data_IF_083922260827
#
_entry.id   IF_083922260827
#
_cell.length_a   1.000
_cell.length_b   1.000
_cell.length_c   1.000
_cell.angle_alpha   90.00
_cell.angle_beta   90.00
_cell.angle_gamma   90.00
#
_symmetry.space_group_name_H-M   'P 1'
#
loop_
_entity.id
_entity.type
_entity.pdbx_description
1 polymer ?
#
# COMPACT_ATOMS: atom_id res chain seq x y z
N UNK A 1 66.20 56.94 -20.61
CA UNK A 1 65.84 57.34 -19.15
C UNK A 1 64.48 55.91 -18.70
N UNK A 2 64.54 55.38 -17.90
CA UNK A 2 63.04 54.33 -17.04
C UNK A 2 61.74 55.15 -16.95
N UNK A 3 60.92 54.55 -16.77
CA UNK A 3 60.55 52.97 -16.58
C UNK A 3 59.64 52.37 -17.48
N UNK A 4 59.41 50.87 -17.58
CA UNK A 4 58.59 49.61 -16.93
C UNK A 4 57.42 50.10 -16.34
N UNK A 5 56.51 49.46 -16.87
CA UNK A 5 54.62 49.50 -16.23
C UNK A 5 54.30 47.98 -16.65
N UNK A 6 54.64 47.61 -14.90
CA UNK A 6 53.85 46.23 -14.47
C UNK A 6 51.93 46.22 -15.02
N UNK A 7 51.68 44.99 -15.86
CA UNK A 7 50.73 44.27 -15.30
C UNK A 7 50.85 42.84 -15.14
N UNK A 8 50.66 42.33 -13.78
CA UNK A 8 50.57 40.78 -13.56
C UNK A 8 49.66 39.81 -13.89
N UNK A 9 49.79 38.66 -14.35
CA UNK A 9 49.31 37.63 -14.43
C UNK A 9 48.95 37.08 -12.91
N UNK A 10 47.14 37.13 -13.01
CA UNK A 10 47.10 36.25 -11.54
C UNK A 10 46.87 34.43 -12.23
N UNK A 11 47.64 33.92 -11.72
CA UNK A 11 47.91 32.51 -11.35
C UNK A 11 46.44 32.02 -10.60
N UNK A 12 45.83 31.12 -10.35
CA UNK A 12 44.77 31.12 -9.21
C UNK A 12 45.63 29.82 -9.45
N UNK A 13 46.15 29.47 -7.77
CA UNK A 13 46.67 28.16 -7.08
C UNK A 13 45.51 27.68 -6.44
N UNK A 14 45.24 26.18 -6.88
CA UNK A 14 44.25 25.26 -6.69
C UNK A 14 44.75 24.68 -5.47
N UNK A 15 44.84 25.18 -3.98
CA UNK A 15 45.09 24.46 -2.83
C UNK A 15 43.72 23.17 -2.87
N UNK A 16 44.80 22.07 -3.02
CA UNK A 16 44.61 20.40 -2.60
C UNK A 16 43.72 20.20 -1.33
N UNK A 17 42.86 20.68 -0.69
CA UNK A 17 42.93 20.12 0.58
C UNK A 17 42.09 18.54 0.76
N UNK A 18 42.68 17.76 1.47
CA UNK A 18 42.86 16.92 1.71
C UNK A 18 41.55 16.71 2.57
N UNK A 19 40.62 16.18 2.12
CA UNK A 19 39.17 15.74 3.38
C UNK A 19 39.51 14.49 4.11
N UNK A 20 40.00 14.91 5.63
CA UNK A 20 39.98 13.07 6.60
C UNK A 20 38.81 12.80 6.58
N UNK A 21 38.32 11.45 6.64
CA UNK A 21 37.07 11.38 6.66
C UNK A 21 37.19 10.81 7.84
N UNK A 22 36.28 11.37 9.10
CA UNK A 22 35.59 11.11 10.36
C UNK A 22 35.13 9.85 10.25
N UNK A 23 34.69 8.94 11.23
CA UNK A 23 33.56 8.24 11.22
C UNK A 23 32.74 8.68 11.34
N UNK A 24 31.78 8.61 10.92
CA UNK A 24 30.11 9.20 11.21
C UNK A 24 29.86 8.23 12.12
N UNK A 25 29.86 8.24 13.45
CA UNK A 25 28.94 7.67 14.18
C UNK A 25 27.54 7.66 14.20
N UNK A 26 26.92 6.90 13.56
CA UNK A 26 25.36 6.79 13.40
C UNK A 26 24.81 6.80 14.40
N UNK A 27 24.23 8.00 14.92
CA UNK A 27 23.43 7.79 16.08
C UNK A 27 22.15 6.84 15.84
N UNK A 28 22.02 5.91 16.46
CA UNK A 28 20.91 5.28 16.76
C UNK A 28 19.87 6.10 16.87
N UNK A 29 18.84 6.71 15.76
CA UNK A 29 17.58 7.46 16.34
C UNK A 29 16.63 6.03 17.42
N UNK A 30 17.15 6.57 18.83
CA UNK A 30 16.34 5.43 19.90
C UNK A 30 14.79 5.57 18.84
N UNK A 31 13.65 4.88 19.46
CA UNK A 31 12.24 5.45 18.89
C UNK A 31 12.07 6.62 20.00
N UNK A 32 11.80 7.76 19.62
CA UNK A 32 11.10 8.82 19.68
C UNK A 32 10.03 8.54 20.74
N UNK A 33 9.80 8.19 22.07
CA UNK A 33 8.76 8.20 22.54
C UNK A 33 8.18 9.42 22.52
N UNK A 34 7.58 9.68 21.78
CA UNK A 34 6.35 10.62 21.67
C UNK A 34 5.27 10.68 23.01
N UNK A 35 5.87 10.99 23.77
CA UNK A 35 4.94 11.23 24.81
C UNK A 35 3.28 11.03 24.67
N UNK A 36 2.39 10.19 24.81
CA UNK A 36 0.97 10.02 24.35
C UNK A 36 0.16 11.14 24.81
N UNK A 37 0.80 12.51 24.66
CA UNK A 37 -0.51 13.55 25.39
C UNK A 37 -1.98 13.83 24.52
N UNK A 38 -1.54 13.32 23.50
CA UNK A 38 -2.78 13.00 22.51
C UNK A 38 -4.04 12.42 22.98
N UNK A 39 -5.32 12.68 23.01
CA UNK A 39 -6.53 11.89 23.35
C UNK A 39 -6.49 10.81 22.67
N UNK A 40 -6.51 9.62 23.13
CA UNK A 40 -7.34 8.31 22.33
C UNK A 40 -8.78 8.16 22.22
N UNK A 41 -8.56 8.12 21.07
CA UNK A 41 -10.35 7.23 20.83
C UNK A 41 -10.42 5.70 19.69
N UNK A 42 -10.75 4.83 20.98
CA UNK A 42 -10.57 3.61 20.41
C UNK A 42 -12.72 2.63 20.16
N UNK A 43 -12.34 1.98 19.41
CA UNK A 43 -13.86 1.58 18.75
C UNK A 43 -13.67 -0.23 19.38
N UNK A 44 -14.66 -0.59 19.57
CA UNK A 44 -15.14 -2.23 20.40
C UNK A 44 -14.74 -2.91 18.99
N UNK A 45 -14.83 -4.23 18.87
CA UNK A 45 -15.31 -4.85 17.74
C UNK A 45 -16.64 -5.04 17.52
N UNK A 46 -16.90 -4.54 15.98
CA UNK A 46 -18.55 -5.16 15.95
C UNK A 46 -18.49 -6.24 15.04
N UNK A 47 -19.50 -7.19 15.59
CA UNK A 47 -20.07 -8.30 14.95
C UNK A 47 -20.81 -8.08 14.18
N UNK A 48 -20.04 -8.52 12.94
CA UNK A 48 -20.32 -8.37 11.21
C UNK A 48 -21.56 -9.40 10.48
N UNK A 49 -21.84 -10.68 11.64
CA UNK A 49 -22.83 -11.34 11.40
C UNK A 49 -24.09 -10.89 11.18
N UNK A 50 -24.39 -10.10 10.39
CA UNK A 50 -25.89 -9.66 10.33
C UNK A 50 -26.94 -10.79 9.36
N UNK A 51 -28.07 -10.33 9.13
CA UNK A 51 -29.23 -8.80 10.18
C UNK A 51 -29.03 -9.01 11.35
N UNK A 52 -28.01 -7.89 12.49
CA UNK A 52 -28.60 -7.59 13.42
C UNK A 52 -28.14 -6.72 14.20
N UNK A 53 -28.88 -6.21 15.33
CA UNK A 53 -28.22 -5.10 16.33
C UNK A 53 -27.30 -5.16 16.95
N UNK A 54 -25.89 -4.67 16.33
CA UNK A 54 -24.35 -4.93 17.31
C UNK A 54 -24.71 -3.83 18.81
N UNK A 55 -23.89 -4.14 19.43
CA UNK A 55 -23.38 -2.56 20.40
C UNK A 55 -21.80 -2.72 20.09
N UNK A 56 -21.67 -2.07 20.03
CA UNK A 56 -20.57 -0.62 19.70
C UNK A 56 -20.22 0.34 20.92
N UNK A 57 -19.22 -0.14 21.33
CA UNK A 57 -18.62 0.79 22.51
C UNK A 57 -17.26 1.93 21.98
N UNK A 58 -17.23 3.08 22.25
CA UNK A 58 -16.50 3.83 22.15
C UNK A 58 -16.32 4.24 23.15
N UNK A 59 -14.48 4.11 23.27
CA UNK A 59 -13.78 4.91 24.65
C UNK A 59 -12.56 5.89 24.19
N UNK A 60 -12.75 7.12 25.24
CA UNK A 60 -12.45 8.45 25.37
C UNK A 60 -11.53 8.12 25.73
N UNK A 61 -10.10 8.48 26.30
CA UNK A 61 -9.06 8.54 27.00
C UNK A 61 -8.87 9.90 27.03
N UNK A 62 -8.56 10.53 28.12
CA UNK A 62 -7.64 12.09 28.26
C UNK A 62 -6.43 11.73 28.49
N UNK A 63 -5.59 11.83 27.65
CA UNK A 63 -4.17 11.47 27.75
C UNK A 63 -3.46 13.10 28.05
N UNK A 64 -3.91 14.30 27.82
CA UNK A 64 -3.67 15.43 27.96
C UNK A 64 -3.83 15.92 29.37
N UNK A 65 -2.86 17.16 29.55
CA UNK A 65 -2.71 17.18 31.27
C UNK A 65 -3.69 18.36 31.47
N UNK A 66 -4.62 18.45 30.67
CA UNK A 66 -6.00 19.48 31.28
C UNK A 66 -6.66 18.82 31.57
N UNK A 67 -8.18 18.87 32.72
CA UNK A 67 -9.23 18.11 32.62
C UNK A 67 -9.84 18.18 31.50
N UNK A 68 -10.60 17.47 30.50
CA UNK A 68 -11.40 17.86 29.67
C UNK A 68 -13.44 17.58 29.90
N UNK A 69 -13.77 18.10 29.24
CA UNK A 69 -15.09 18.47 29.74
C UNK A 69 -15.77 18.78 28.33
N UNK A 70 -17.07 18.87 28.50
CA UNK A 70 -18.37 19.11 27.06
C UNK A 70 -18.00 17.88 26.33
N UNK A 71 -17.37 16.84 26.64
CA UNK A 71 -17.32 15.71 25.89
C UNK A 71 -18.45 15.08 24.76
N UNK A 72 -18.33 15.29 23.70
CA UNK A 72 -19.54 14.59 23.03
C UNK A 72 -18.46 13.28 22.14
N UNK A 73 -19.41 12.40 21.77
CA UNK A 73 -19.23 11.34 20.85
C UNK A 73 -19.57 11.15 19.79
N UNK A 74 -19.43 11.64 18.49
CA UNK A 74 -20.41 10.53 17.49
C UNK A 74 -19.58 9.40 16.88
N UNK A 75 -20.41 8.65 16.35
CA UNK A 75 -20.07 7.58 15.44
C UNK A 75 -20.83 6.74 14.15
N UNK A 76 -20.15 6.61 13.28
CA UNK A 76 -20.71 6.39 12.10
C UNK A 76 -20.05 5.16 11.64
N UNK A 77 -21.06 4.22 11.15
CA UNK A 77 -20.53 3.38 10.48
C UNK A 77 -20.27 3.28 8.71
N UNK A 78 -20.33 2.20 8.27
CA UNK A 78 -20.43 2.25 6.88
C UNK A 78 -21.05 2.74 6.34
N UNK A 79 -20.78 3.03 5.40
CA UNK A 79 -21.83 4.14 4.14
C UNK A 79 -23.14 3.04 3.83
N UNK A 80 -24.42 3.76 4.61
CA UNK A 80 -25.75 2.94 4.31
C UNK A 80 -25.84 2.19 5.90
N UNK A 81 -25.30 1.82 6.86
CA UNK A 81 -25.51 1.30 7.95
C UNK A 81 -26.44 2.43 9.17
N UNK A 82 -27.52 1.88 9.60
CA UNK A 82 -28.21 2.93 10.57
C UNK A 82 -27.26 2.85 11.78
N UNK A 83 -27.17 3.98 12.50
CA UNK A 83 -26.26 3.96 14.01
C UNK A 83 -27.61 4.81 14.41
N UNK A 84 -27.67 4.20 15.50
CA UNK A 84 -28.45 4.92 16.72
C UNK A 84 -27.97 5.06 18.53
N UNK A 85 -27.41 5.96 19.25
CA UNK A 85 -28.08 7.55 18.38
C UNK A 85 -26.87 7.85 17.69
N UNK A 86 -26.67 8.71 16.73
CA UNK A 86 -25.31 9.08 15.88
C UNK A 86 -24.43 9.62 16.52
N UNK A 87 -25.14 10.37 18.13
CA UNK A 87 -24.01 11.48 18.98
C UNK A 87 -24.30 11.30 20.19
N UNK A 88 -23.70 10.93 21.11
CA UNK A 88 -24.22 11.05 22.90
C UNK A 88 -23.22 12.16 23.38
N UNK A 89 -23.67 12.90 24.59
CA UNK A 89 -23.02 14.03 24.85
C UNK A 89 -22.82 12.85 26.33
N UNK A 90 -21.73 13.51 26.89
CA UNK A 90 -20.97 12.84 28.20
C UNK A 90 -20.91 13.83 29.41
N UNK A 91 -21.67 13.48 30.21
CA UNK A 91 -21.59 14.01 31.74
C UNK A 91 -20.18 14.25 32.46
N UNK A 92 -20.31 15.18 32.86
CA UNK A 92 -19.06 15.28 34.15
C UNK A 92 -17.56 15.73 33.65
N UNK A 93 -16.66 15.47 33.88
CA UNK A 93 -15.20 15.77 33.58
C UNK A 93 -14.20 14.82 33.54
N UNK A 94 -12.99 14.36 32.21
CA UNK A 94 -12.29 13.67 32.33
C UNK A 94 -10.74 14.11 33.49
N UNK A 95 -10.31 13.42 34.11
CA UNK A 95 -9.04 14.22 34.32
C UNK A 95 -7.78 13.11 33.66
N UNK A 96 -6.23 13.25 33.62
CA UNK A 96 -5.17 13.07 32.89
C UNK A 96 -5.54 11.45 33.22
N UNK A 97 -5.70 10.65 32.07
CA UNK A 97 -5.20 9.43 32.20
C UNK A 97 -7.22 8.57 32.65
N UNK A 98 -7.98 9.30 32.73
CA UNK A 98 -9.28 8.64 33.12
C UNK A 98 -10.16 8.80 31.55
N UNK A 99 -11.37 7.86 31.52
CA UNK A 99 -11.84 7.69 30.25
C UNK A 99 -12.88 7.58 30.23
N UNK A 100 -14.17 7.74 29.07
CA UNK A 100 -15.54 7.23 29.48
C UNK A 100 -15.48 6.73 27.99
N UNK A 101 -17.30 5.76 28.60
CA UNK A 101 -17.81 5.09 27.60
C UNK A 101 -18.22 5.23 26.77
N UNK A 102 -18.95 5.68 25.66
CA UNK A 102 -20.27 6.17 24.66
C UNK A 102 -20.71 4.75 24.22
N UNK A 103 -21.82 4.12 24.15
CA UNK A 103 -22.67 3.36 24.08
C UNK A 103 -23.44 3.40 22.41
N UNK A 104 -23.18 2.74 21.63
CA UNK A 104 -24.13 2.51 20.38
C UNK A 104 -24.37 1.45 19.70
N UNK A 105 -25.75 1.65 19.01
CA UNK A 105 -26.48 0.38 18.25
C UNK A 105 -26.02 0.81 16.71
N UNK A 106 -25.94 -0.20 16.27
CA UNK A 106 -25.73 -0.45 14.53
C UNK A 106 -26.13 -1.18 14.30
N UNK A 107 -26.87 -1.26 12.98
CA UNK A 107 -27.95 -1.94 12.46
C UNK A 107 -26.89 -3.09 11.43
N UNK A 108 -26.55 -4.32 11.92
CA UNK A 108 -25.46 -4.59 10.73
C UNK A 108 -26.46 -5.35 9.54
N UNK A 109 -26.35 -5.05 8.24
CA UNK A 109 -27.02 -5.51 7.44
C UNK A 109 -26.66 -7.09 7.09
N UNK A 110 -27.47 -7.61 6.47
CA UNK A 110 -27.16 -8.68 5.92
C UNK A 110 -25.74 -9.19 5.29
N UNK A 111 -25.12 -10.43 5.42
CA UNK A 111 -23.85 -10.40 4.69
C UNK A 111 -24.20 -10.81 3.29
N UNK A 112 -23.63 -10.05 2.73
CA UNK A 112 -23.01 -10.52 1.00
C UNK A 112 -22.01 -11.48 0.81
N UNK A 113 -22.07 -11.88 -0.50
CA UNK A 113 -21.11 -12.66 -0.99
C UNK A 113 -20.27 -11.90 -1.35
N UNK A 114 -18.84 -12.17 -1.28
CA UNK A 114 -17.37 -11.74 -1.44
C UNK A 114 -17.11 -10.84 -0.51
N UNK A 115 -15.86 -10.28 -0.39
CA UNK A 115 -14.82 -10.11 0.89
C UNK A 115 -15.22 -8.41 0.45
N UNK A 116 -15.00 -8.07 1.77
CA UNK A 116 -15.33 -6.39 1.77
C UNK A 116 -14.74 -5.90 3.24
N UNK A 117 -13.89 -4.75 3.12
CA UNK A 117 -13.50 -4.08 4.21
C UNK A 117 -14.34 -2.80 4.66
N UNK A 118 -14.70 -3.26 5.96
CA UNK A 118 -15.85 -2.07 6.56
C UNK A 118 -14.81 -1.20 7.53
N UNK A 119 -14.74 0.53 7.29
CA UNK A 119 -14.79 1.19 8.54
C UNK A 119 -15.45 2.00 9.26
N UNK A 120 -15.17 1.64 10.50
CA UNK A 120 -15.92 2.46 11.29
C UNK A 120 -15.15 3.88 11.80
N UNK A 121 -15.78 5.17 12.28
CA UNK A 121 -15.20 5.71 12.13
C UNK A 121 -16.34 6.86 13.61
N UNK A 122 -14.94 6.98 14.51
CA UNK A 122 -15.71 7.88 15.99
C UNK A 122 -15.03 9.44 16.43
N UNK A 123 -15.59 10.09 16.71
CA UNK A 123 -15.01 11.39 16.86
C UNK A 123 -15.19 11.72 18.01
N UNK A 124 -14.44 12.47 18.70
CA UNK A 124 -14.67 13.02 19.94
C UNK A 124 -14.49 14.20 20.08
N UNK A 125 -15.32 15.30 20.72
CA UNK A 125 -15.31 16.67 20.65
C UNK A 125 -15.61 17.15 21.94
N UNK A 126 -14.40 17.80 22.48
CA UNK A 126 -14.16 18.16 24.40
C UNK A 126 -13.27 20.03 24.05
N UNK A 127 -13.61 20.24 25.22
CA UNK A 127 -12.50 21.26 25.79
C UNK A 127 -11.73 21.20 27.03
N UNK A 128 -10.55 21.54 26.66
CA UNK A 128 -9.38 21.29 27.70
C UNK A 128 -8.71 20.26 26.87
N UNK A 129 -8.37 18.65 28.08
CA UNK A 129 -7.80 18.25 28.06
C UNK A 129 -6.22 17.39 27.32
N UNK A 130 -5.97 17.56 25.99
CA UNK A 130 -5.05 18.02 24.99
C UNK A 130 -4.74 19.59 24.47
N UNK A 131 -6.08 20.04 24.05
CA UNK A 131 -5.75 21.07 23.29
C UNK A 131 -6.37 21.25 22.40
N UNK A 132 -6.49 20.00 21.97
CA UNK A 132 -6.69 19.85 20.31
C UNK A 132 -8.15 20.24 19.82
N UNK A 133 -9.37 19.55 21.35
CA UNK A 133 -10.81 20.20 21.25
C UNK A 133 -11.08 18.97 20.20
N UNK A 134 -10.46 17.74 19.35
CA UNK A 134 -11.43 16.99 19.11
C UNK A 134 -10.30 15.63 18.63
N UNK A 135 -10.64 14.72 18.65
CA UNK A 135 -10.14 13.60 18.21
C UNK A 135 -11.07 12.61 17.78
N UNK A 136 -9.87 11.60 16.68
CA UNK A 136 -10.91 10.75 16.14
C UNK A 136 -10.46 9.22 15.71
N UNK A 137 -10.60 8.52 16.09
CA UNK A 137 -10.28 6.93 16.27
C UNK A 137 -11.35 6.14 15.02
N UNK A 138 -10.31 5.56 14.43
CA UNK A 138 -11.25 4.77 13.71
C UNK A 138 -11.02 3.06 13.64
N UNK A 139 -11.48 2.02 13.09
CA UNK A 139 -11.45 0.67 13.26
C UNK A 139 -11.61 0.18 12.15
N UNK A 140 -10.99 -0.67 11.37
CA UNK A 140 -11.28 -1.27 10.44
C UNK A 140 -11.55 -2.85 10.45
N UNK A 141 -12.72 -3.47 10.05
CA UNK A 141 -12.80 -4.98 9.70
C UNK A 141 -12.82 -5.65 8.46
N UNK A 142 -13.16 -6.93 8.41
CA UNK A 142 -13.52 -7.81 7.52
C UNK A 142 -15.01 -8.34 6.93
N UNK A 143 -15.37 -8.74 6.40
CA UNK A 143 -16.39 -9.79 6.52
C UNK A 143 -16.10 -10.55 5.00
N UNK A 144 -16.26 -11.44 4.73
CA UNK A 144 -16.32 -12.62 3.42
C UNK A 144 -15.07 -13.08 3.56
N UNK A 145 -14.65 -13.92 2.71
CA UNK A 145 -13.51 -14.82 2.59
C UNK A 145 -12.70 -14.24 1.03
N UNK A 146 -11.93 -13.80 1.23
CA UNK A 146 -10.74 -13.47 0.40
C UNK A 146 -10.71 -14.55 -0.79
N UNK A 147 -9.99 -14.01 -1.59
CA UNK A 147 -9.60 -15.18 -3.05
C UNK A 147 -8.61 -15.81 -2.92
N UNK A 148 -8.40 -17.60 -3.19
CA UNK A 148 -7.48 -18.16 -2.59
C UNK A 148 -6.28 -18.01 -2.86
N UNK A 149 -6.02 -17.02 -3.96
CA UNK A 149 -4.62 -16.16 -4.65
C UNK A 149 -4.62 -15.40 -5.04
N UNK A 150 -3.36 -15.09 -5.54
CA UNK A 150 -3.61 -13.93 -6.89
C UNK A 150 -3.97 -14.08 -7.87
N UNK A 151 -3.76 -15.40 -7.88
CA UNK A 151 -4.25 -16.03 -9.77
C UNK A 151 -5.91 -15.85 -9.81
N UNK A 152 -6.40 -16.12 -8.73
CA UNK A 152 -7.80 -16.46 -8.64
C UNK A 152 -8.33 -14.78 -8.85
N UNK A 153 -7.34 -14.00 -8.23
CA UNK A 153 -7.94 -12.44 -8.80
C UNK A 153 -7.28 -11.82 -10.30
N UNK A 154 -6.94 -12.57 -11.32
CA UNK A 154 -6.52 -12.21 -12.71
C UNK A 154 -7.83 -11.40 -13.34
N UNK A 155 -7.71 -10.66 -14.26
CA UNK A 155 -8.87 -9.99 -14.61
C UNK A 155 -8.36 -8.86 -15.91
N UNK A 156 -7.44 -9.32 -16.80
CA UNK A 156 -6.71 -8.70 -17.04
C UNK A 156 -5.59 -9.93 -18.08
N UNK A 157 -5.85 -9.39 -19.46
CA UNK A 157 -4.97 -10.31 -20.74
C UNK A 157 -3.45 -8.75 -20.49
N UNK A 158 -2.56 -9.06 -20.08
CA UNK A 158 -1.27 -8.99 -20.23
C UNK A 158 0.07 -8.91 -21.08
N UNK A 159 -0.42 -10.41 -21.28
CA UNK A 159 0.68 -11.15 -22.32
C UNK A 159 -0.22 -12.26 -23.84
N UNK A 160 0.47 -11.81 -24.92
CA UNK A 160 0.22 -12.65 -25.49
C UNK A 160 0.94 -13.21 -27.05
N UNK A 161 0.55 -13.99 -27.78
CA UNK A 161 1.20 -14.52 -28.62
C UNK A 161 1.79 -13.54 -29.70
N UNK A 162 2.86 -13.74 -29.84
CA UNK A 162 2.99 -12.55 -31.56
C UNK A 162 1.79 -13.14 -32.70
N UNK A 163 1.72 -14.37 -32.82
CA UNK A 163 0.46 -15.08 -33.97
C UNK A 163 -0.78 -14.52 -33.54
N UNK A 164 -1.19 -14.07 -32.37
CA UNK A 164 -2.70 -13.97 -31.80
C UNK A 164 -2.56 -12.51 -30.90
N UNK A 165 -2.14 -11.80 -31.26
CA UNK A 165 -2.23 -10.07 -30.42
C UNK A 165 -3.72 -9.71 -30.05
N UNK A 166 -4.52 -10.39 -30.54
CA UNK A 166 -6.00 -9.53 -30.34
C UNK A 166 -6.46 -9.85 -29.08
N UNK A 167 -6.18 -10.77 -28.49
CA UNK A 167 -6.83 -10.66 -27.06
C UNK A 167 -6.03 -9.56 -26.07
N UNK A 168 -4.89 -8.99 -26.29
CA UNK A 168 -4.48 -8.22 -25.44
C UNK A 168 -5.18 -7.08 -25.01
N UNK A 169 -4.83 -7.07 -23.42
CA UNK A 169 -5.62 -5.17 -23.27
C UNK A 169 -4.78 -4.71 -21.69
N UNK A 170 -3.53 -4.85 -22.41
CA UNK A 170 -2.37 -4.45 -20.39
C UNK A 170 -2.83 -2.78 -20.40
N UNK A 171 -2.95 -2.23 -21.29
CA UNK A 171 -2.63 -0.49 -21.22
C UNK A 171 -4.44 -0.09 -21.15
N UNK A 172 -5.23 -1.18 -21.65
CA UNK A 172 -6.50 -0.28 -21.87
C UNK A 172 -6.39 0.14 -23.44
N UNK A 173 -6.20 -0.26 -24.52
CA UNK A 173 -6.04 -0.01 -25.89
C UNK A 173 -5.54 -0.90 -26.17
N UNK A 174 -5.76 -1.78 -25.91
CA UNK A 174 -5.41 -3.88 -26.72
C UNK A 174 -4.12 -3.60 -26.80
N UNK A 175 -3.22 -3.60 -26.29
CA UNK A 175 -1.37 -3.96 -26.33
C UNK A 175 -1.58 -4.51 -25.35
N UNK A 176 -0.15 -5.27 -25.07
CA UNK A 176 0.17 -6.23 -24.89
C UNK A 176 1.94 -6.68 -24.34
N UNK A 177 2.16 -7.18 -23.52
CA UNK A 177 3.66 -7.85 -23.49
C UNK A 177 3.63 -9.12 -25.00
N UNK A 178 4.65 -9.09 -25.47
CA UNK A 178 4.83 -10.75 -26.14
C UNK A 178 5.51 -11.77 -25.52
N UNK A 179 4.73 -12.56 -25.12
CA UNK A 179 5.31 -14.04 -25.08
C UNK A 179 6.41 -14.25 -25.14
N UNK A 180 6.74 -14.07 -26.68
CA UNK A 180 7.98 -14.32 -27.00
C UNK A 180 9.61 -13.60 -26.36
N UNK A 181 8.82 -12.27 -26.62
CA UNK A 181 10.13 -11.09 -25.55
C UNK A 181 10.39 -11.86 -24.37
N UNK A 182 8.90 -11.90 -23.40
CA UNK A 182 9.22 -11.89 -22.20
C UNK A 182 10.40 -13.41 -22.27
N UNK A 183 9.78 -14.65 -22.51
CA UNK A 183 10.54 -15.67 -22.46
C UNK A 183 11.63 -15.58 -23.16
N UNK A 184 12.20 -14.87 -23.79
CA UNK A 184 13.66 -14.30 -24.10
C UNK A 184 14.48 -13.43 -23.12
N UNK A 185 13.46 -13.01 -22.26
CA UNK A 185 13.71 -12.39 -21.05
C UNK A 185 14.00 -12.73 -19.89
N UNK A 186 13.71 -14.20 -19.72
CA UNK A 186 13.30 -15.33 -18.80
C UNK A 186 12.28 -15.40 -18.27
N UNK A 187 11.14 -14.56 -19.02
CA UNK A 187 9.68 -15.04 -18.05
C UNK A 187 9.09 -15.41 -18.87
N UNK A 188 9.31 -17.24 -18.44
CA UNK A 188 8.16 -18.12 -19.29
C UNK A 188 7.24 -18.79 -18.09
N UNK A 189 6.13 -18.87 -18.79
CA UNK A 189 4.70 -19.25 -17.92
C UNK A 189 5.39 -20.78 -17.07
N UNK A 190 4.90 -20.07 -15.27
CA UNK A 190 5.63 -20.92 -14.18
C UNK A 190 6.96 -21.09 -14.02
N UNK A 191 7.35 -20.50 -14.56
CA UNK A 191 8.72 -19.91 -14.37
C UNK A 191 9.14 -19.27 -12.69
N UNK A 192 10.06 -19.19 -12.13
CA UNK A 192 10.25 -18.99 -11.01
C UNK A 192 10.77 -17.41 -11.03
N UNK A 193 10.65 -16.37 -10.35
CA UNK A 193 10.93 -14.81 -10.79
C UNK A 193 11.84 -14.73 -9.53
N UNK A 194 12.98 -14.58 -9.20
CA UNK A 194 13.80 -13.98 -7.77
C UNK A 194 13.81 -12.66 -7.69
N UNK A 195 13.18 -11.71 -6.33
CA UNK A 195 13.20 -10.66 -6.70
C UNK A 195 13.59 -10.08 -5.44
N UNK A 196 14.08 -9.04 -4.80
CA UNK A 196 14.46 -8.28 -3.62
C UNK A 196 13.80 -9.84 -2.63
N UNK A 197 14.48 -10.50 -2.57
CA UNK A 197 14.39 -11.57 -1.85
C UNK A 197 13.10 -12.64 -1.57
N UNK A 198 12.31 -12.37 -2.42
CA UNK A 198 11.85 -13.34 -2.36
C UNK A 198 11.47 -14.22 -3.74
N UNK A 199 10.79 -15.60 -3.45
CA UNK A 199 10.53 -16.46 -4.76
C UNK A 199 9.24 -16.50 -5.19
N UNK A 200 9.41 -15.49 -6.37
CA UNK A 200 7.91 -15.41 -7.00
C UNK A 200 7.59 -16.33 -8.32
N UNK A 201 6.68 -16.73 -8.62
CA UNK A 201 6.27 -17.12 -9.94
C UNK A 201 5.80 -16.09 -10.96
N UNK A 202 6.11 -16.55 -12.18
CA UNK A 202 5.10 -15.76 -13.49
C UNK A 202 3.96 -16.43 -13.70
N UNK A 203 2.88 -15.83 -14.18
CA UNK A 203 1.87 -16.42 -14.05
C UNK A 203 1.81 -17.81 -15.17
N UNK A 204 1.02 -19.30 -14.84
CA UNK A 204 1.24 -19.99 -15.19
C UNK A 204 -0.33 -20.44 -16.26
N UNK A 205 -0.57 -19.34 -17.39
CA UNK A 205 -1.67 -19.32 -17.99
C UNK A 205 -1.43 -19.17 -19.18
N UNK A 206 -2.21 -20.21 -20.25
CA UNK A 206 -1.88 -19.56 -21.97
C UNK A 206 -1.74 -18.28 -22.31
N UNK A 207 -1.72 -18.01 -22.77
CA UNK A 207 -1.48 -16.18 -23.95
C UNK A 207 -2.44 -15.97 -24.33
N UNK A 208 -2.77 -14.69 -24.24
CA UNK A 208 -4.43 -14.33 -24.23
C UNK A 208 -5.30 -14.29 -23.70
N UNK A 209 -4.87 -14.94 -22.20
CA UNK A 209 -5.68 -14.85 -21.10
C UNK A 209 -5.59 -14.30 -19.62
N UNK A 210 -6.83 -14.43 -18.97
CA UNK A 210 -6.09 -12.95 -17.97
C UNK A 210 -5.07 -13.95 -17.70
N UNK A 211 -3.80 -12.85 -16.93
CA UNK A 211 -2.44 -13.13 -15.98
C UNK A 211 -2.17 -12.40 -15.64
N UNK A 212 -2.92 -11.13 -15.08
CA UNK A 212 -2.63 -10.07 -13.95
C UNK A 212 -3.62 -9.45 -13.61
N UNK A 213 -3.52 -9.31 -12.38
CA UNK A 213 -4.76 -8.08 -11.63
C UNK A 213 -4.36 -6.95 -11.80
N UNK A 214 -5.17 -6.00 -12.78
CA UNK A 214 -5.25 -4.53 -12.49
C UNK A 214 -6.12 -4.55 -11.13
N UNK A 215 -5.46 -3.51 -10.29
CA UNK A 215 -5.73 -3.51 -8.89
C UNK A 215 -7.08 -2.49 -8.70
N UNK A 216 -7.83 -2.77 -7.74
CA UNK A 216 -8.97 -2.84 -7.68
C UNK A 216 -9.49 -2.78 -6.50
N UNK A 217 -8.70 -3.07 -5.24
CA UNK A 217 -9.16 -3.58 -3.91
C UNK A 217 -9.25 -5.07 -3.63
N UNK A 218 -9.29 -5.66 -4.76
CA UNK A 218 -9.29 -7.17 -4.40
C UNK A 218 -8.68 -8.07 -2.93
N UNK A 219 -8.88 -8.56 -2.41
CA UNK A 219 -8.42 -9.60 -1.07
C UNK A 219 -7.76 -10.68 -1.92
N UNK A 220 -6.51 -10.91 -1.15
CA UNK A 220 -5.97 -12.47 -1.66
C UNK A 220 -5.55 -13.17 -0.59
N UNK A 221 -5.48 -13.98 0.01
CA UNK A 221 -4.94 -15.12 0.67
C UNK A 221 -3.47 -15.20 0.28
N UNK A 222 -3.30 -15.38 1.24
CA UNK A 222 -1.62 -15.24 1.11
C UNK A 222 -1.13 -15.46 2.51
N UNK A 223 -0.37 -17.01 1.98
CA UNK A 223 0.31 -17.41 3.54
C UNK A 223 1.84 -17.06 3.90
N UNK A 224 2.63 -16.71 4.97
CA UNK A 224 4.01 -16.52 4.97
C UNK A 224 4.17 -15.54 6.28
N UNK A 225 5.52 -15.38 6.46
CA UNK A 225 6.20 -14.87 7.80
C UNK A 225 7.22 -14.24 6.96
N UNK A 226 7.66 -13.18 7.23
CA UNK A 226 9.29 -12.18 7.01
C UNK A 226 9.13 -10.88 6.85
N UNK A 227 9.74 -10.26 6.92
CA UNK A 227 9.98 -8.61 7.21
C UNK A 227 9.44 -7.98 5.69
N UNK A 228 9.49 -8.28 4.71
CA UNK A 228 8.53 -8.06 3.25
C UNK A 228 7.85 -8.98 2.50
N UNK A 229 7.00 -7.94 1.75
CA UNK A 229 6.10 -8.74 1.13
C UNK A 229 6.71 -7.96 -0.28
N UNK A 230 6.34 -8.40 -1.34
CA UNK A 230 7.17 -8.26 -2.25
C UNK A 230 6.23 -8.27 -3.69
N UNK A 231 6.11 -7.74 -4.09
CA UNK A 231 5.05 -7.32 -5.49
C UNK A 231 5.97 -7.76 -7.09
N UNK A 232 5.50 -8.93 -7.83
CA UNK A 232 6.09 -8.59 -9.21
C UNK A 232 4.75 -8.25 -9.79
N UNK A 233 5.23 -6.60 -10.58
CA UNK A 233 4.38 -5.95 -11.65
C UNK A 233 5.32 -4.82 -12.31
N UNK A 234 3.70 -4.43 -13.02
CA UNK A 234 4.53 -3.17 -13.89
C UNK A 234 3.40 -2.30 -14.12
N UNK A 235 3.44 -0.70 -14.26
CA UNK A 235 2.50 -0.10 -14.09
C UNK A 235 1.85 0.62 -15.23
N UNK A 236 0.71 0.95 -15.87
CA UNK A 236 0.19 1.99 -16.92
C UNK A 236 -0.30 3.04 -16.45
N UNK A 237 0.15 4.47 -17.45
CA UNK A 237 0.54 5.69 -16.57
C UNK A 237 1.92 5.72 -15.88
N UNK A 238 2.27 7.07 -15.23
CA UNK A 238 3.11 7.53 -14.58
C UNK A 238 2.72 7.35 -12.86
N UNK A 239 0.69 6.92 -12.83
CA UNK A 239 0.56 7.09 -11.52
C UNK A 239 0.17 5.83 -10.99
N UNK A 240 0.74 4.73 -10.94
CA UNK A 240 0.67 3.32 -10.82
C UNK A 240 1.13 2.92 -9.30
N UNK A 241 1.17 3.81 -8.30
CA UNK A 241 1.21 3.54 -7.70
C UNK A 241 0.00 3.97 -6.24
N UNK A 242 0.30 3.30 -5.09
CA UNK A 242 -0.94 2.91 -4.02
C UNK A 242 -0.40 2.20 -2.98
N UNK A 243 -1.74 1.79 -2.25
CA UNK A 243 -0.74 1.41 -0.71
C UNK A 243 -1.89 -0.05 -0.31
N UNK A 244 -1.03 -0.87 -0.37
CA UNK A 244 -1.35 -2.29 0.05
C UNK A 244 -1.58 -2.52 1.63
N UNK A 245 -2.66 -3.27 1.87
CA UNK A 245 -2.81 -3.25 3.40
C UNK A 245 -2.74 -4.95 3.50
N UNK A 246 -1.80 -5.19 4.56
CA UNK A 246 -1.52 -6.86 5.01
C UNK A 246 -2.32 -6.81 6.43
N UNK A 247 -2.86 -8.16 6.04
CA UNK A 247 -3.64 -8.88 7.61
C UNK A 247 -2.91 -10.01 8.11
N UNK A 248 -3.11 -9.93 9.40
CA UNK A 248 -2.43 -10.91 10.23
C UNK A 248 -2.92 -11.73 11.02
N UNK A 249 -2.64 -13.69 10.83
CA UNK A 249 -3.82 -14.14 11.70
C UNK A 249 -3.92 -14.02 12.97
N UNK A 250 -3.02 -12.70 13.70
CA UNK A 250 -3.33 -12.56 14.97
C UNK A 250 -4.21 -11.21 15.19
N UNK A 251 -4.76 -10.69 13.94
CA UNK A 251 -6.52 -10.02 13.82
C UNK A 251 -5.72 -8.67 13.50
N UNK A 252 -4.10 -8.26 13.59
CA UNK A 252 -4.04 -7.08 13.38
C UNK A 252 -3.63 -6.95 11.67
N UNK A 253 -3.38 -5.60 11.80
CA UNK A 253 -3.18 -5.07 10.38
C UNK A 253 -1.90 -4.43 10.15
N UNK A 254 -1.12 -4.20 9.03
CA UNK A 254 0.02 -3.24 8.62
C UNK A 254 -0.59 -2.75 7.26
N UNK A 255 0.08 -1.19 6.63
CA UNK A 255 -0.10 -1.48 5.42
C UNK A 255 1.21 -0.74 5.28
N UNK A 256 1.38 -0.24 3.53
CA UNK A 256 2.64 0.09 3.08
C UNK A 256 2.22 0.95 1.80
N UNK A 257 2.54 2.03 1.48
CA UNK A 257 2.62 2.14 -0.74
C UNK A 257 4.08 1.65 -1.26
N UNK A 258 3.49 1.50 -2.35
CA UNK A 258 4.34 0.91 -3.51
C UNK A 258 3.87 1.39 -4.84
N UNK A 259 4.83 1.40 -5.79
CA UNK A 259 4.41 1.65 -7.07
C UNK A 259 5.09 0.58 -8.19
N UNK A 260 4.63 1.18 -9.35
CA UNK A 260 5.70 0.50 -10.39
C UNK A 260 5.97 1.86 -11.72
N UNK A 261 7.00 2.15 -11.77
CA UNK A 261 7.01 3.01 -13.61
C UNK A 261 6.09 2.70 -14.50
N UNK A 262 5.53 3.47 -15.11
CA UNK A 262 5.02 2.76 -16.46
C UNK A 262 6.29 1.89 -17.55
N UNK A 263 5.62 0.51 -17.96
CA UNK A 263 5.93 -0.35 -18.24
C UNK A 263 6.81 0.23 -19.51
N UNK A 264 6.82 1.48 -20.27
CA UNK A 264 8.18 1.33 -21.26
C UNK A 264 8.89 2.99 -20.76
N UNK A 265 8.12 4.27 -20.68
CA UNK A 265 8.72 5.72 -21.06
C UNK A 265 9.53 5.88 -19.79
N UNK A 266 8.92 5.53 -18.54
CA UNK A 266 9.24 5.94 -17.53
C UNK A 266 10.58 5.46 -16.84
N UNK A 267 11.53 6.30 -16.22
CA UNK A 267 12.72 5.75 -15.75
C UNK A 267 12.58 4.48 -14.70
N UNK A 268 13.55 3.23 -14.95
CA UNK A 268 12.88 1.85 -14.22
C UNK A 268 13.15 1.56 -13.02
N UNK A 269 13.91 3.31 -12.22
CA UNK A 269 13.46 3.03 -10.37
C UNK A 269 12.43 4.30 -10.15
N UNK A 270 11.66 4.61 -11.07
CA UNK A 270 10.46 5.55 -10.62
C UNK A 270 9.60 4.53 -9.54
N UNK A 271 9.08 5.74 -8.20
CA UNK A 271 8.31 4.58 -7.27
C UNK A 271 9.38 4.09 -6.72
N UNK A 272 10.47 3.81 -6.74
CA UNK A 272 11.33 2.97 -5.58
C UNK A 272 11.39 1.50 -6.42
N UNK A 273 11.40 1.14 -7.51
CA UNK A 273 10.74 0.00 -8.41
C UNK A 273 12.23 -1.10 -8.72
N UNK A 274 12.37 -2.39 -8.78
CA UNK A 274 13.38 -2.54 -9.11
C UNK A 274 12.84 -3.29 -10.71
N UNK A 275 13.74 -3.08 -11.20
CA UNK A 275 14.02 -4.13 -12.82
C UNK A 275 13.96 -5.28 -13.01
N UNK A 276 13.22 -6.10 -12.96
CA UNK A 276 12.83 -8.05 -13.27
C UNK A 276 13.41 -8.17 -14.67
N UNK A 277 12.77 -7.40 -15.48
CA UNK A 277 13.04 -8.20 -16.77
C UNK A 277 12.44 -7.15 -18.37
N UNK A 278 13.46 -7.30 -19.31
CA UNK A 278 12.97 -6.16 -20.19
C UNK A 278 12.79 -6.62 -21.38
N UNK A 279 11.69 -6.34 -21.83
CA UNK A 279 11.05 -6.89 -23.08
C UNK A 279 11.14 -6.12 -24.29
N UNK A 280 11.90 -6.29 -25.94
CA UNK A 280 12.09 -5.51 -26.75
C UNK A 280 10.39 -5.66 -27.28
N UNK A 281 9.88 -4.32 -27.80
CA UNK A 281 8.44 -4.39 -28.35
C UNK A 281 7.36 -4.82 -27.63
N UNK A 282 6.07 -4.14 -28.02
CA UNK A 282 5.19 -4.84 -27.85
C UNK A 282 4.24 -6.00 -29.09
N UNK A 283 2.93 -6.65 -28.33
CA UNK A 283 2.01 -6.90 -29.18
C UNK A 283 1.21 -5.81 -29.36
N UNK A 284 0.25 -5.35 -30.38
CA UNK A 284 -0.86 -4.70 -30.31
C UNK A 284 -1.49 -5.21 -31.24
N UNK A 285 -2.95 -4.47 -31.35
CA UNK A 285 -4.00 -5.45 -31.80
C UNK A 285 -4.05 -5.41 -33.51
N UNK A 286 -3.24 -4.75 -34.21
CA UNK A 286 -2.76 -4.93 -35.50
C UNK A 286 -1.08 -5.96 -36.20
N UNK A 287 -0.70 -6.55 -34.61
CA UNK A 287 0.72 -7.15 -34.56
C UNK A 287 1.62 -6.86 -33.55
N UNK A 288 2.49 -7.96 -34.01
CA UNK A 288 3.85 -7.23 -33.25
C UNK A 288 4.34 -5.72 -33.85
N UNK A 289 4.93 -4.36 -32.72
CA UNK A 289 5.40 -3.82 -33.05
C UNK A 289 6.16 -3.07 -32.01
N UNK A 290 6.82 -1.75 -32.30
CA UNK A 290 7.40 -1.04 -31.29
C UNK A 290 8.56 -1.74 -31.30
N UNK A 291 9.22 -2.44 -32.14
CA UNK A 291 10.81 -2.91 -31.65
C UNK A 291 11.63 -1.13 -31.45
N UNK A 292 13.26 -1.94 -30.62
CA UNK A 292 13.85 -0.66 -30.19
C UNK A 292 12.86 0.05 -28.78
N UNK A 293 11.83 -0.45 -28.57
CA UNK A 293 11.02 0.12 -27.23
C UNK A 293 11.36 -1.20 -26.04
N UNK A 294 11.75 -0.33 -24.85
CA UNK A 294 11.90 -1.67 -23.64
C UNK A 294 10.42 -1.54 -23.23
N UNK A 295 9.81 -2.72 -23.03
CA UNK A 295 9.03 -2.90 -22.13
C UNK A 295 9.12 -3.65 -21.08
N UNK A 296 9.08 -3.49 -19.63
CA UNK A 296 9.30 -3.78 -18.46
C UNK A 296 8.41 -4.82 -17.22
N UNK A 297 9.11 -5.25 -16.84
CA UNK A 297 8.51 -6.16 -15.64
C UNK A 297 9.22 -5.74 -14.42
N UNK A 298 8.84 -5.02 -12.91
CA UNK A 298 9.13 -4.73 -12.19
C UNK A 298 9.35 -5.62 -10.82
N UNK A 299 9.75 -5.43 -9.83
CA UNK A 299 9.15 -6.11 -8.41
C UNK A 299 9.66 -4.52 -7.48
N UNK A 300 8.48 -4.29 -6.24
CA UNK A 300 8.43 -3.63 -5.34
C UNK A 300 8.15 -4.08 -3.81
N UNK A 301 8.59 -3.51 -2.80
CA UNK A 301 8.03 -4.30 -1.78
C UNK A 301 7.83 -3.86 -0.72
N UNK A 302 6.98 -3.39 0.32
CA UNK A 302 6.42 -3.17 1.73
C UNK A 302 7.09 -4.30 2.79
N UNK A 303 7.04 -3.06 3.54
CA UNK A 303 7.78 -3.67 5.10
C UNK A 303 6.17 -4.65 5.67
N UNK A 304 6.92 -5.84 6.19
CA UNK A 304 5.45 -6.71 7.25
C UNK A 304 6.48 -6.69 8.58
N UNK A 305 5.57 -7.28 9.35
CA UNK A 305 6.36 -7.89 10.93
C UNK A 305 6.12 -8.83 10.98
N UNK A 306 8.16 -9.10 10.98
CA UNK A 306 8.80 -10.35 10.69
C UNK A 306 8.49 -11.34 11.67
N UNK A 307 7.47 -10.70 13.01
CA UNK A 307 7.21 -11.82 13.97
C UNK A 307 5.13 -12.36 14.18
N UNK A 308 5.05 -11.95 12.45
CA UNK A 308 3.94 -12.19 12.65
C UNK A 308 3.30 -12.42 10.79
N UNK A 309 2.29 -13.93 11.39
CA UNK A 309 1.65 -14.77 10.20
C UNK A 309 1.15 -14.13 8.99
N UNK A 310 1.12 -13.75 7.99
CA UNK A 310 0.40 -12.80 6.95
C UNK A 310 -0.81 -14.15 6.71
N UNK A 311 -2.28 -13.65 7.20
CA UNK A 311 -2.99 -14.00 6.41
C UNK A 311 -3.79 -13.65 4.93
N UNK A 312 -3.75 -12.55 5.09
CA UNK A 312 -3.91 -11.88 3.40
C UNK A 312 -3.59 -10.62 3.52
N UNK A 313 -3.47 -10.07 2.07
CA UNK A 313 -3.31 -8.39 1.29
C UNK A 313 -4.42 -8.31 0.80
N UNK A 314 -4.92 -6.88 0.95
CA UNK A 314 -5.97 -6.02 0.17
C UNK A 314 -5.15 -5.60 -0.74
N UNK A 315 -5.27 -5.27 -1.77
CA UNK A 315 -4.73 -4.34 -3.09
C UNK A 315 -5.50 -3.22 -2.82
N UNK A 316 -4.06 -2.19 -3.57
CA UNK A 316 -4.38 -0.94 -4.02
C UNK A 316 -6.23 -1.11 -5.01
N UNK A 317 -6.77 -0.21 -4.47
CA UNK A 317 -8.15 0.38 -5.63
C UNK A 317 -7.65 1.36 -6.65
N UNK A 318 -6.34 0.63 -7.34
CA UNK A 318 -5.63 1.79 -8.70
C UNK A 318 -5.63 0.52 -9.77
N UNK A 319 -6.33 0.70 -10.58
CA UNK A 319 -6.25 -0.21 -11.86
C UNK A 319 -4.78 0.17 -12.64
N UNK A 320 -4.04 1.13 -12.23
CA UNK A 320 -2.97 1.17 -13.50
C UNK A 320 -1.92 0.60 -12.75
N UNK A 321 -2.07 -0.16 -11.28
CA UNK A 321 -1.15 -1.27 -10.95
C UNK A 321 -1.68 -2.52 -11.54
N UNK A 322 -0.89 -3.37 -12.74
CA UNK A 322 -0.98 -4.38 -12.62
C UNK A 322 0.42 -5.54 -12.17
N UNK A 323 -0.06 -6.41 -11.19
CA UNK A 323 -0.27 -7.72 -10.82
C UNK A 323 0.38 -8.84 -11.18
N UNK A 324 1.58 -9.17 -11.64
CA UNK A 324 1.76 -10.71 -11.61
C UNK A 324 1.68 -11.59 -10.58
N UNK A 325 1.89 -11.43 -9.81
CA UNK A 325 2.65 -12.44 -7.90
C UNK A 325 2.67 -11.71 -7.23
N UNK A 326 2.67 -11.72 -5.83
CA UNK A 326 3.42 -11.76 -5.01
C UNK A 326 3.52 -12.47 -3.81
N UNK A 327 4.55 -12.45 -3.03
CA UNK A 327 5.14 -13.28 -2.08
C UNK A 327 6.21 -12.58 -0.97
N UNK A 328 6.19 -13.59 0.19
CA UNK A 328 6.51 -13.16 1.67
C UNK A 328 8.19 -12.84 1.10
N UNK A 329 8.77 -12.34 1.79
CA UNK A 329 10.44 -12.57 2.01
C UNK A 329 10.60 -12.33 3.63
N UNK A 330 12.23 -13.25 3.59
CA UNK A 330 12.44 -12.69 4.18
C UNK A 330 12.69 -11.69 5.33
#
# INVERSE_FOLDING_TARGET
MRPAGLIRSLGAVVAAGALALLPATASAATPSTATATATAVSISPVDLDGPTISTVKVTVTNAGPERMRSLKVSFGGPVGWAVQPSVLQMDGSLAKGASAEATFRIQVPERRPGFTVRTFTATATYRGGDGAGSATGTRTQHSGTPLANLAAAYNNVGVTDESDTKPGNYDGEGNSFSAQKLAAAGLRPGGTVNALGAELRWPDVPSGTPDNVSAAGQAVALDGRGSRLVFLGSGVTSGASGTATVYYADGTSGSGSFGFPNWSFDPANAHGATLVASSDGRNRPDGYGNAGIAYRVFAHSIPLDPAKQVAFVVLPGNGNIHLFDLAVAP
#
